data_IF_796914516762
#
_entry.id   IF_796914516762
#
_cell.length_a   1.000
_cell.length_b   1.000
_cell.length_c   1.000
_cell.angle_alpha   90.00
_cell.angle_beta   90.00
_cell.angle_gamma   90.00
#
_symmetry.space_group_name_H-M   'P 1'
#
loop_
_entity.id
_entity.type
_entity.pdbx_description
1 polymer ?
#
# COMPACT_ATOMS: atom_id res chain seq x y z
N UNK A 1 3.83 -4.84 11.90
CA UNK A 1 3.19 -4.39 10.54
C UNK A 1 2.29 -3.95 10.80
N UNK A 2 1.64 -2.90 9.92
CA UNK A 2 0.20 -2.42 10.20
C UNK A 2 -0.47 -3.17 9.87
N UNK A 3 -1.81 -3.30 10.10
CA UNK A 3 -3.04 -4.15 9.93
C UNK A 3 -3.81 -3.47 8.94
N UNK A 4 -4.32 -3.75 7.69
CA UNK A 4 -5.12 -3.33 7.51
C UNK A 4 -6.45 -3.47 7.00
N UNK A 5 -7.21 -2.77 6.88
CA UNK A 5 -8.59 -3.29 7.23
C UNK A 5 -9.06 -3.94 5.52
N UNK A 6 -9.62 -5.29 5.40
CA UNK A 6 -9.67 -6.56 4.33
C UNK A 6 -10.54 -5.45 3.72
N UNK A 7 -11.91 -5.20 3.79
CA UNK A 7 -12.38 -4.32 3.08
C UNK A 7 -12.45 -3.19 1.90
N UNK A 8 -11.21 -2.59 2.35
CA UNK A 8 -10.78 -1.34 1.63
C UNK A 8 -9.67 -1.66 0.75
N UNK A 9 -10.05 -1.06 -0.56
CA UNK A 9 -9.56 -1.30 -1.59
C UNK A 9 -8.48 -0.71 -1.22
N UNK A 10 -6.80 -1.36 -1.49
CA UNK A 10 -5.73 -0.75 -1.92
C UNK A 10 -5.48 0.72 -2.28
N UNK A 11 -6.46 0.56 -3.53
CA UNK A 11 -6.06 1.98 -4.79
C UNK A 11 -6.43 3.02 -3.85
N UNK A 12 -7.82 2.86 -3.21
CA UNK A 12 -8.75 3.70 -2.07
C UNK A 12 -7.22 4.42 -1.32
N UNK A 13 -6.91 2.97 -0.55
CA UNK A 13 -6.37 3.77 0.29
C UNK A 13 -4.69 4.36 0.17
N UNK A 14 -4.36 3.78 -1.15
CA UNK A 14 -3.11 4.50 -2.10
C UNK A 14 -3.62 6.31 -2.32
N UNK A 15 -4.28 6.47 -3.15
CA UNK A 15 -4.94 7.60 -2.46
C UNK A 15 -5.37 8.79 -2.00
N UNK A 16 -5.56 8.14 -0.73
CA UNK A 16 -5.72 8.61 0.39
C UNK A 16 -4.27 9.28 0.87
N UNK A 17 -3.56 8.14 1.05
CA UNK A 17 -2.00 8.46 1.58
C UNK A 17 -1.90 9.75 0.82
N UNK A 18 -1.88 9.26 -0.62
CA UNK A 18 -0.89 10.86 -1.27
C UNK A 18 -1.92 11.87 -1.42
N UNK A 19 -3.09 11.72 -0.73
CA UNK A 19 -4.03 13.10 -0.59
C UNK A 19 -3.47 13.80 1.07
N UNK A 20 -3.23 12.83 1.64
CA UNK A 20 -2.68 13.36 3.14
C UNK A 20 -1.16 13.78 3.28
N UNK A 21 -0.30 13.59 1.85
CA UNK A 21 1.22 13.04 2.15
C UNK A 21 2.14 12.69 2.87
N UNK A 22 1.27 11.69 2.55
CA UNK A 22 2.19 10.23 3.66
C UNK A 22 3.32 9.53 2.53
N UNK A 23 2.87 9.89 1.75
CA UNK A 23 3.51 8.53 0.12
C UNK A 23 5.15 9.72 0.21
N UNK A 24 5.78 9.88 0.87
CA UNK A 24 7.24 10.90 0.82
C UNK A 24 8.40 9.71 -0.26
N UNK A 25 7.95 8.62 -0.66
CA UNK A 25 9.08 8.09 -1.26
C UNK A 25 8.07 7.98 -2.64
N UNK A 26 7.30 8.03 -2.74
CA UNK A 26 6.30 8.73 -4.21
C UNK A 26 6.68 7.58 -4.65
N UNK A 27 6.37 6.17 -3.76
CA UNK A 27 6.26 4.95 -4.70
C UNK A 27 4.52 4.69 -4.97
N UNK A 28 4.37 3.62 -6.06
CA UNK A 28 3.15 3.78 -6.98
C UNK A 28 2.85 2.03 -6.60
N UNK A 29 1.58 1.86 -6.46
CA UNK A 29 0.59 0.89 -6.54
C UNK A 29 1.56 -0.36 -7.51
N UNK A 30 2.19 -1.61 -6.95
CA UNK A 30 2.65 -2.59 -7.54
C UNK A 30 1.67 -4.05 -7.44
N UNK A 31 2.25 -4.67 -8.46
CA UNK A 31 1.08 -5.93 -8.83
C UNK A 31 2.08 -6.92 -9.22
N UNK A 32 1.67 -7.99 -8.60
CA UNK A 32 2.43 -9.37 -8.79
C UNK A 32 1.92 -10.37 -8.99
N UNK A 33 2.00 -11.25 -9.65
CA UNK A 33 0.51 -12.55 -10.02
C UNK A 33 0.99 -13.88 -9.26
N UNK A 34 1.84 -13.60 -8.38
CA UNK A 34 2.03 -14.87 -7.64
C UNK A 34 1.02 -15.58 -6.63
N UNK A 35 -0.10 -14.74 -6.49
CA UNK A 35 -1.64 -15.90 -5.86
C UNK A 35 -2.71 -16.10 -7.15
N UNK A 36 -3.40 -16.12 -6.64
CA UNK A 36 -4.32 -17.11 -7.43
C UNK A 36 -4.65 -15.97 -8.45
N UNK A 37 -4.98 -14.56 -8.06
CA UNK A 37 -5.33 -13.50 -8.91
C UNK A 37 -4.56 -12.40 -8.72
N UNK A 38 -3.23 -12.68 -8.15
CA UNK A 38 -2.45 -11.60 -8.08
C UNK A 38 -2.55 -10.67 -6.62
N UNK A 39 -1.41 -10.37 -6.41
CA UNK A 39 -1.64 -9.52 -4.99
C UNK A 39 -1.09 -8.03 -5.28
N UNK A 40 -1.54 -7.15 -4.78
CA UNK A 40 -0.76 -5.51 -4.97
C UNK A 40 -0.69 -5.44 -4.12
N UNK A 41 0.65 -4.68 -3.96
CA UNK A 41 1.07 -3.51 -2.81
C UNK A 41 1.60 -1.89 -3.37
N UNK A 42 2.30 -1.69 -1.84
CA UNK A 42 2.83 -0.08 -1.92
C UNK A 42 3.30 0.41 -0.61
N UNK A 43 4.66 0.44 -0.74
CA UNK A 43 5.06 0.76 0.38
C UNK A 43 5.08 2.12 0.57
N UNK A 44 5.53 2.89 2.13
CA UNK A 44 5.70 4.14 2.37
C UNK A 44 6.81 4.09 3.36
N UNK A 45 7.05 5.14 3.70
CA UNK A 45 8.03 5.13 4.57
C UNK A 45 7.80 6.44 5.90
N UNK A 46 7.74 5.99 6.90
CA UNK A 46 7.36 6.58 7.88
C UNK A 46 7.68 7.72 8.55
N UNK A 47 7.27 8.63 9.54
CA UNK A 47 8.32 9.27 10.05
C UNK A 47 9.84 9.50 10.31
N UNK A 48 10.08 7.58 11.11
CA UNK A 48 10.63 7.76 12.02
C UNK A 48 11.40 6.89 10.68
N UNK A 49 11.31 7.21 9.53
CA UNK A 49 12.28 6.46 8.31
C UNK A 49 11.87 4.81 8.43
N UNK A 50 10.49 3.83 9.39
CA UNK A 50 10.41 3.09 8.86
C UNK A 50 9.75 2.93 7.53
N UNK A 51 9.46 1.32 7.46
CA UNK A 51 8.78 1.39 6.04
C UNK A 51 7.81 0.91 6.65
N UNK A 52 6.56 0.89 6.10
CA UNK A 52 5.23 0.56 5.97
C UNK A 52 4.95 -0.23 4.27
N UNK A 53 4.20 -1.15 4.97
CA UNK A 53 3.43 -2.09 3.58
C UNK A 53 2.22 -2.27 2.99
N UNK A 54 1.50 -1.69 2.73
CA UNK A 54 0.17 -2.05 2.43
C UNK A 54 -0.27 -2.95 1.61
N UNK A 55 -0.65 -4.37 1.26
CA UNK A 55 -1.03 -5.29 0.26
C UNK A 55 -2.15 -5.92 0.22
N UNK A 56 -3.00 -5.81 -0.97
CA UNK A 56 -3.89 -6.73 -0.91
C UNK A 56 -4.16 -7.81 -1.94
N UNK A 57 -4.58 -8.98 -1.49
CA UNK A 57 -4.77 -10.38 -2.26
C UNK A 57 -6.02 -10.53 -3.04
N UNK A 58 -6.02 -10.54 -4.46
CA UNK A 58 -7.42 -10.22 -5.55
C UNK A 58 -7.90 -11.58 -5.15
#
# INVERSE_FOLDING_TARGET
>A
GSEMCKETDIEEIFRYINEAGLNSTQDTIHFLPFWENGVKFFTIEGPNKEKVEFSQYL
#
